data_IF_893195341190
#
_entry.id   IF_893195341190
#
_cell.length_a   1.000
_cell.length_b   1.000
_cell.length_c   1.000
_cell.angle_alpha   90.00
_cell.angle_beta   90.00
_cell.angle_gamma   90.00
#
_symmetry.space_group_name_H-M   'P 1'
#
loop_
_entity.id
_entity.type
_entity.pdbx_description
1 polymer ?
#
# COMPACT_ATOMS: atom_id res chain seq x y z
N UNK A 1 27.32 -51.60 19.64
CA UNK A 1 25.76 -51.30 19.75
C UNK A 1 25.79 -49.32 19.17
N UNK A 2 24.94 -49.79 17.89
CA UNK A 2 24.99 -48.57 17.40
C UNK A 2 23.67 -47.55 17.59
N UNK A 3 23.61 -46.76 17.95
CA UNK A 3 21.86 -45.85 18.33
C UNK A 3 22.43 -44.47 17.71
N UNK A 4 21.95 -44.72 16.26
CA UNK A 4 22.33 -43.73 14.78
C UNK A 4 20.91 -42.80 15.72
N UNK A 5 21.94 -41.74 15.93
CA UNK A 5 20.31 -40.22 15.68
C UNK A 5 20.22 -40.38 14.86
N UNK A 6 18.47 -39.99 14.42
CA UNK A 6 17.47 -39.26 13.79
C UNK A 6 16.95 -37.83 14.33
N UNK A 7 17.34 -37.05 13.92
CA UNK A 7 16.85 -35.70 14.27
C UNK A 7 16.40 -35.65 13.01
N UNK A 8 15.43 -35.54 12.28
CA UNK A 8 14.51 -34.54 11.37
C UNK A 8 14.37 -33.23 11.42
N UNK A 9 15.88 -33.01 10.54
CA UNK A 9 15.84 -31.56 10.40
C UNK A 9 14.76 -30.65 9.44
N UNK A 10 13.51 -30.67 10.13
CA UNK A 10 12.35 -29.64 9.83
C UNK A 10 13.20 -28.68 8.78
N UNK A 11 13.21 -28.53 7.34
CA UNK A 11 13.61 -27.76 6.64
C UNK A 11 12.03 -26.23 6.81
N UNK A 12 13.03 -25.66 7.22
CA UNK A 12 12.14 -24.14 7.36
C UNK A 12 12.17 -23.70 6.10
N UNK A 13 11.12 -23.61 5.28
CA UNK A 13 11.07 -23.00 4.34
C UNK A 13 11.05 -21.87 3.95
N UNK A 14 11.98 -20.99 3.49
CA UNK A 14 11.57 -19.41 3.77
C UNK A 14 10.25 -19.31 2.58
N UNK A 15 9.21 -18.63 2.80
CA UNK A 15 8.36 -17.89 2.24
C UNK A 15 8.70 -16.70 1.81
N UNK A 16 8.89 -16.43 0.68
CA UNK A 16 8.97 -15.26 -0.01
C UNK A 16 7.34 -13.41 0.51
N UNK A 17 8.11 -12.84 1.37
CA UNK A 17 7.24 -11.88 1.32
C UNK A 17 6.74 -11.06 0.26
N UNK A 18 5.24 -11.22 0.21
CA UNK A 18 4.45 -10.51 -0.57
C UNK A 18 5.03 -9.23 -0.68
N UNK A 19 5.84 -8.62 -2.36
CA UNK A 19 6.28 -7.21 -2.62
C UNK A 19 4.94 -6.29 -2.81
N UNK A 20 5.16 -5.12 -2.74
CA UNK A 20 3.78 -4.14 -3.22
C UNK A 20 3.38 -4.56 -4.64
N UNK A 21 2.03 -4.43 -4.58
CA UNK A 21 1.73 -4.10 -6.02
C UNK A 21 2.70 -2.97 -7.25
N UNK A 22 2.75 -3.38 -8.22
CA UNK A 22 2.58 -2.39 -9.27
C UNK A 22 1.15 -1.02 -9.18
N UNK A 23 1.68 0.50 -9.26
CA UNK A 23 1.07 0.60 -9.70
C UNK A 23 0.59 0.67 -11.06
N UNK A 24 -0.73 1.05 -11.48
CA UNK A 24 -1.17 1.03 -12.68
C UNK A 24 -1.32 2.69 -13.67
N UNK A 25 -0.96 2.44 -15.06
CA UNK A 25 -0.88 3.61 -15.45
C UNK A 25 -2.41 4.75 -15.58
N UNK A 26 -2.26 5.65 -15.49
CA UNK A 26 -3.85 6.64 -15.46
C UNK A 26 -4.54 6.08 -16.61
N UNK A 27 -4.58 5.46 -17.66
CA UNK A 27 -5.23 4.56 -18.39
C UNK A 27 -5.86 3.24 -18.34
N UNK A 28 -5.21 2.97 -16.77
CA UNK A 28 -5.57 1.71 -16.90
C UNK A 28 -6.71 1.59 -15.82
N UNK A 29 -6.81 2.55 -15.64
CA UNK A 29 -7.87 3.18 -14.18
C UNK A 29 -9.47 2.83 -14.56
N UNK A 30 -9.89 2.32 -14.06
CA UNK A 30 -11.51 2.76 -14.50
C UNK A 30 -12.16 4.03 -13.62
N UNK A 31 -13.32 4.78 -14.19
CA UNK A 31 -13.50 5.28 -13.81
C UNK A 31 -13.62 6.08 -12.05
N UNK A 32 -14.17 4.83 -11.64
CA UNK A 32 -14.24 4.79 -10.03
C UNK A 32 -12.75 5.03 -9.26
N UNK A 33 -11.84 4.74 -9.94
CA UNK A 33 -10.24 3.95 -9.57
C UNK A 33 -9.86 5.94 -9.79
N UNK A 34 -9.84 6.40 -11.22
CA UNK A 34 -10.03 6.51 -11.40
C UNK A 34 -10.19 8.75 -10.78
N UNK A 35 -11.20 8.36 -10.35
CA UNK A 35 -11.83 9.32 -9.51
C UNK A 35 -11.48 9.66 -8.03
N UNK A 36 -10.60 8.50 -7.16
CA UNK A 36 -10.37 8.50 -6.16
C UNK A 36 -8.91 8.94 -6.00
N UNK A 37 -8.23 8.67 -7.56
CA UNK A 37 -6.90 9.35 -7.43
C UNK A 37 -7.14 10.84 -7.81
N UNK A 38 -7.86 11.22 -8.56
CA UNK A 38 -8.18 12.60 -8.80
C UNK A 38 -8.36 13.46 -7.76
N UNK A 39 -9.22 12.95 -6.65
CA UNK A 39 -9.71 13.51 -5.40
C UNK A 39 -8.25 13.84 -4.52
N UNK A 40 -7.24 12.80 -4.84
CA UNK A 40 -6.21 12.97 -3.62
C UNK A 40 -5.30 13.42 -4.11
N UNK A 41 -4.93 13.65 -5.14
CA UNK A 41 -4.34 14.31 -5.97
C UNK A 41 -4.17 15.77 -6.08
N UNK A 42 -5.69 16.11 -6.32
CA UNK A 42 -6.22 17.90 -6.27
C UNK A 42 -5.59 17.76 -4.64
N UNK A 43 -5.75 17.39 -3.93
CA UNK A 43 -6.07 17.51 -2.19
C UNK A 43 -4.49 17.86 -2.10
N UNK A 44 -3.63 16.99 -2.77
CA UNK A 44 -1.90 17.16 -2.48
C UNK A 44 -1.83 18.24 -2.92
N UNK A 45 -2.29 18.42 -4.08
CA UNK A 45 -1.58 19.80 -5.18
C UNK A 45 -1.89 20.99 -4.15
N UNK A 46 -3.27 20.96 -3.68
CA UNK A 46 -3.95 22.28 -2.86
C UNK A 46 -3.25 22.48 -1.32
N UNK A 47 -2.83 21.96 -0.65
CA UNK A 47 -1.80 21.50 0.33
C UNK A 47 -0.68 22.35 0.08
N UNK A 48 -0.31 22.32 -1.12
CA UNK A 48 1.05 23.27 -1.11
C UNK A 48 0.92 24.53 -0.65
N UNK A 49 1.57 24.96 0.28
CA UNK A 49 1.57 26.25 1.13
C UNK A 49 0.54 27.11 1.38
N UNK A 50 -0.45 26.48 1.84
CA UNK A 50 -1.54 26.29 2.93
C UNK A 50 -1.48 26.37 3.93
N UNK A 51 -1.19 26.71 5.10
CA UNK A 51 -1.36 26.45 6.60
C UNK A 51 -2.44 25.91 7.19
N UNK A 52 -3.60 26.14 6.25
CA UNK A 52 -4.92 25.43 6.34
C UNK A 52 -6.03 24.64 6.08
N UNK A 53 -5.21 24.02 5.01
CA UNK A 53 -6.02 22.82 4.62
C UNK A 53 -6.46 21.98 5.29
N UNK A 54 -7.71 21.86 5.39
CA UNK A 54 -8.47 20.87 5.91
C UNK A 54 -7.44 19.73 5.56
N UNK A 55 -7.58 18.22 6.53
CA UNK A 55 -7.62 16.97 6.86
C UNK A 55 -8.12 16.35 5.24
N UNK A 56 -7.80 15.55 4.28
CA UNK A 56 -8.76 14.71 3.21
C UNK A 56 -9.45 13.43 3.71
N UNK A 57 -10.90 13.39 4.31
CA UNK A 57 -11.46 11.87 4.71
C UNK A 57 -12.32 11.74 3.89
N UNK A 58 -11.38 10.30 3.30
CA UNK A 58 -11.67 9.31 2.15
C UNK A 58 -12.38 8.27 2.73
N UNK A 59 -13.20 7.45 2.38
CA UNK A 59 -13.32 6.50 2.53
C UNK A 59 -13.77 5.49 1.51
N UNK A 60 -12.83 4.82 0.61
CA UNK A 60 -12.70 4.00 -0.80
C UNK A 60 -13.40 2.47 -0.52
N UNK A 61 -14.80 2.62 -0.65
CA UNK A 61 -15.29 1.29 -0.85
C UNK A 61 -15.49 0.73 -2.12
N UNK A 62 -15.49 -0.85 -1.51
CA UNK A 62 -16.17 -1.64 -2.87
C UNK A 62 -15.58 -3.08 -2.88
N UNK A 63 -15.97 -4.05 -3.15
CA UNK A 63 -16.41 -5.31 -3.06
C UNK A 63 -14.88 -5.94 -3.45
N UNK A 64 -14.77 -7.43 -2.93
CA UNK A 64 -13.02 -7.95 -2.92
C UNK A 64 -12.64 -7.84 -4.24
N UNK A 65 -11.49 -7.52 -4.61
CA UNK A 65 -11.02 -7.65 -6.04
C UNK A 65 -11.06 -6.76 -7.32
N UNK A 66 -11.50 -5.11 -6.39
CA UNK A 66 -12.11 -4.11 -7.04
C UNK A 66 -10.68 -3.45 -7.35
N UNK A 67 -9.55 -4.09 -7.51
CA UNK A 67 -8.75 -2.99 -7.31
C UNK A 67 -8.42 -2.20 -6.07
N UNK A 68 -9.02 -2.20 -5.16
CA UNK A 68 -8.33 -0.96 -3.97
C UNK A 68 -7.15 -0.67 -4.33
N UNK A 69 -6.40 -1.79 -3.70
CA UNK A 69 -4.91 -1.92 -2.93
C UNK A 69 -4.12 -1.32 -4.58
N UNK A 70 -4.34 -1.64 -5.72
CA UNK A 70 -3.67 -0.77 -6.67
C UNK A 70 -4.12 0.93 -6.96
N UNK A 71 -5.26 1.64 -6.73
CA UNK A 71 -5.32 2.84 -6.43
C UNK A 71 -4.29 3.60 -5.19
N UNK A 72 -4.52 2.70 -4.36
CA UNK A 72 -3.20 3.18 -3.15
C UNK A 72 -2.08 3.17 -3.58
N UNK A 73 -1.62 2.49 -4.64
CA UNK A 73 -0.10 1.92 -4.98
C UNK A 73 -0.12 3.38 -6.22
N UNK A 74 -0.48 3.51 -6.71
CA UNK A 74 -0.65 4.69 -8.15
C UNK A 74 -0.68 5.81 -7.46
N UNK A 75 -1.62 6.25 -6.50
CA UNK A 75 -1.57 6.90 -5.26
C UNK A 75 -0.46 7.65 -4.97
N UNK A 76 0.52 6.17 -4.28
CA UNK A 76 2.01 6.52 -4.12
C UNK A 76 2.95 6.71 -4.79
N UNK A 77 2.11 6.38 -6.14
CA UNK A 77 3.65 6.64 -7.19
C UNK A 77 3.17 8.14 -7.62
N UNK A 78 1.96 8.38 -7.62
CA UNK A 78 1.85 10.05 -7.71
C UNK A 78 2.72 11.06 -6.54
N UNK A 79 2.85 10.44 -5.05
CA UNK A 79 3.47 11.24 -4.13
C UNK A 79 5.50 11.02 -4.55
N UNK A 80 5.50 9.59 -5.12
CA UNK A 80 7.03 9.60 -5.49
C UNK A 80 7.18 10.60 -6.45
N UNK A 81 6.33 10.91 -7.64
CA UNK A 81 6.91 11.95 -8.85
C UNK A 81 6.65 13.49 -8.39
N UNK A 82 6.23 13.71 -7.24
CA UNK A 82 6.02 14.82 -6.93
C UNK A 82 6.94 15.42 -5.96
N UNK A 83 7.75 13.98 -5.77
CA UNK A 83 9.32 14.24 -4.38
C UNK A 83 7.91 14.85 -2.69
N UNK A 84 7.01 14.13 -2.72
CA UNK A 84 6.40 14.17 -1.24
C UNK A 84 6.16 12.56 -1.10
N UNK A 85 7.20 11.96 -1.24
CA UNK A 85 6.41 10.86 -0.39
C UNK A 85 7.13 10.49 1.25
N UNK A 86 7.97 11.16 2.09
CA UNK A 86 7.89 12.01 3.01
C UNK A 86 7.00 11.76 3.58
N UNK A 87 5.84 12.82 3.23
CA UNK A 87 4.40 13.09 3.70
C UNK A 87 3.60 11.85 3.47
N UNK A 88 3.48 10.95 3.00
CA UNK A 88 2.79 9.72 2.75
C UNK A 88 3.36 8.64 3.56
N UNK A 89 2.22 8.44 4.60
CA UNK A 89 2.06 7.26 5.86
C UNK A 89 0.91 6.44 5.26
N UNK A 90 1.25 5.00 5.08
CA UNK A 90 0.60 4.11 4.89
C UNK A 90 0.38 2.65 5.68
N UNK A 91 -0.68 2.53 6.14
CA UNK A 91 -0.45 1.53 7.28
C UNK A 91 -2.11 0.53 6.72
N UNK A 92 -1.95 -0.73 7.72
CA UNK A 92 -3.13 -1.71 7.68
C UNK A 92 -3.31 -2.72 8.90
N UNK A 93 -4.06 -3.19 8.82
CA UNK A 93 -4.39 -3.90 10.25
C UNK A 93 -3.56 -5.14 10.31
N UNK A 94 -3.15 -5.89 9.34
CA UNK A 94 -2.54 -7.40 8.99
C UNK A 94 -1.60 -6.88 8.45
N UNK A 95 -0.49 -7.50 8.68
CA UNK A 95 1.10 -7.55 8.08
C UNK A 95 1.00 -7.80 5.98
N UNK A 96 0.34 -8.73 6.05
CA UNK A 96 0.30 -9.33 4.64
C UNK A 96 -0.36 -7.88 4.16
N UNK A 97 -1.98 -7.55 4.51
CA UNK A 97 -2.09 -6.12 3.42
C UNK A 97 -0.66 -4.79 3.86
N UNK A 98 -0.30 -4.69 5.25
CA UNK A 98 0.59 -3.66 4.88
C UNK A 98 1.49 -3.94 4.02
N UNK A 99 1.87 -5.37 3.66
CA UNK A 99 3.30 -5.15 2.94
C UNK A 99 2.79 -5.31 1.29
N UNK A 100 1.54 -5.41 1.08
CA UNK A 100 0.60 -5.59 -0.41
C UNK A 100 0.69 -4.11 -0.68
N UNK A 101 0.12 -2.50 0.37
CA UNK A 101 0.22 -1.81 0.09
C UNK A 101 1.77 -1.16 0.07
N UNK A 102 2.94 -1.67 0.80
CA UNK A 102 4.31 -1.30 0.71
C UNK A 102 4.18 0.25 2.03
N UNK A 103 3.50 -0.67 2.96
CA UNK A 103 3.55 0.19 4.24
C UNK A 103 3.41 -0.77 5.70
N UNK A 104 3.34 -0.45 6.64
CA UNK A 104 3.71 -0.63 7.81
C UNK A 104 2.17 -1.28 8.84
N UNK A 105 2.08 -1.81 9.96
CA UNK A 105 0.61 -2.16 10.25
C UNK A 105 0.79 -1.23 10.97
N UNK A 106 -0.87 -0.80 11.62
CA UNK A 106 -1.53 0.47 11.89
C UNK A 106 -0.71 0.31 13.84
N UNK A 107 -0.73 -1.01 14.47
CA UNK A 107 0.21 -1.10 15.42
C UNK A 107 1.68 -0.26 15.65
N UNK A 108 2.34 -0.17 14.20
CA UNK A 108 4.05 -0.09 14.18
C UNK A 108 4.16 1.62 13.54
N UNK A 109 2.81 2.08 13.36
CA UNK A 109 3.18 3.61 12.88
C UNK A 109 3.11 4.42 13.83
#
# INVERSE_FOLDING_TARGET
>A
MHEQAHRDAETVRHVPQPEPLEALKLNELNCEQRRAFDIVTQHLSATEGSTGSSQLLMQLIGEGGTGKSRVIQTITHAFEISERLCMLRKAAYTGIAACLIGGQTLHSL
#
